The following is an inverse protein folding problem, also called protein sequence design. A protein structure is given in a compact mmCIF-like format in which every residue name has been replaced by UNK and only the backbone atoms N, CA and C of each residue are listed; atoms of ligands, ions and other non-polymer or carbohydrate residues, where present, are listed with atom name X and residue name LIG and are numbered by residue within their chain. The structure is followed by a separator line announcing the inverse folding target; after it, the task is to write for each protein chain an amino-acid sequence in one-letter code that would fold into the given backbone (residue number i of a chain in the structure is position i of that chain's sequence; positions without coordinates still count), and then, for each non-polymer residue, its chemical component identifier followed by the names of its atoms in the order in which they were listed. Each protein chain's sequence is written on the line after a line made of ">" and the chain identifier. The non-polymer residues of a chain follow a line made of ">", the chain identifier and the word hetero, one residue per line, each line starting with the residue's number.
data_IF_777676326056
#
_entry.id   IF_777676326056
#
_cell.length_a   1.000
_cell.length_b   1.000
_cell.length_c   1.000
_cell.angle_alpha   90.00
_cell.angle_beta   90.00
_cell.angle_gamma   90.00
#
_symmetry.space_group_name_H-M   'P 1'
#
loop_
_entity.id
_entity.type
_entity.pdbx_description
1 polymer ?
#
# COMPACT_ATOMS: atom_id res chain seq x y z
N UNK A 1 -35.97 -9.20 3.44
CA UNK A 1 -35.20 -9.59 3.12
C UNK A 1 -33.85 -9.33 3.63
N UNK A 2 -32.87 -10.53 3.82
CA UNK A 2 -31.73 -9.84 4.56
C UNK A 2 -30.69 -9.64 3.58
N UNK A 3 -30.23 -8.44 3.53
CA UNK A 3 -29.69 -7.66 2.33
C UNK A 3 -27.79 -8.80 2.91
N UNK A 4 -27.60 -9.21 2.81
CA UNK A 4 -26.37 -10.06 3.01
C UNK A 4 -25.33 -9.44 2.20
N UNK A 5 -23.99 -8.64 3.09
CA UNK A 5 -22.82 -7.96 2.59
C UNK A 5 -22.42 -9.45 2.66
N UNK A 6 -22.83 -9.71 1.26
CA UNK A 6 -21.41 -10.84 0.65
C UNK A 6 -19.86 -10.82 0.31
N UNK A 7 -19.01 -11.42 0.06
CA UNK A 7 -17.88 -11.25 0.02
C UNK A 7 -17.64 -10.33 -1.25
N UNK A 8 -16.81 -9.44 -1.85
CA UNK A 8 -17.09 -8.34 -2.43
C UNK A 8 -16.34 -8.94 -3.49
N UNK A 9 -17.06 -9.24 -4.41
CA UNK A 9 -16.50 -10.16 -6.12
C UNK A 9 -14.99 -9.72 -6.26
N UNK A 10 -14.11 -9.72 -6.81
CA UNK A 10 -12.68 -9.90 -6.92
C UNK A 10 -12.96 -9.17 -8.29
N UNK A 11 -13.83 -9.36 -9.11
CA UNK A 11 -13.64 -8.13 -10.16
C UNK A 11 -14.33 -6.98 -10.15
N UNK A 12 -15.39 -7.11 -9.43
CA UNK A 12 -16.31 -5.58 -9.03
C UNK A 12 -15.20 -4.35 -7.72
N UNK A 13 -14.14 -5.21 -6.95
CA UNK A 13 -13.32 -4.91 -5.94
C UNK A 13 -12.20 -4.02 -7.36
N UNK A 14 -12.06 -4.79 -8.47
CA UNK A 14 -11.07 -4.19 -9.55
C UNK A 14 -11.72 -3.11 -10.29
N UNK A 15 -12.60 -3.17 -10.73
CA UNK A 15 -13.25 -2.59 -11.31
C UNK A 15 -12.99 -1.06 -10.35
N UNK A 16 -13.93 -1.32 -9.13
CA UNK A 16 -14.08 0.25 -8.15
C UNK A 16 -12.36 0.50 -7.62
N UNK A 17 -11.28 -0.24 -8.17
CA UNK A 17 -10.12 0.53 -8.25
C UNK A 17 -9.26 1.03 -9.22
N UNK A 18 -10.13 0.89 -10.66
CA UNK A 18 -10.02 1.30 -11.77
C UNK A 18 -10.79 3.24 -11.62
N UNK A 19 -11.63 3.05 -11.37
CA UNK A 19 -12.36 4.52 -11.31
C UNK A 19 -11.83 5.77 -10.08
N UNK A 20 -10.58 5.06 -9.45
CA UNK A 20 -10.36 5.55 -8.54
C UNK A 20 -9.70 7.22 -8.51
N UNK A 21 -9.62 8.19 -8.00
CA UNK A 21 -9.42 9.50 -8.01
C UNK A 21 -7.41 9.72 -8.21
N UNK A 22 -7.16 10.24 -9.05
CA UNK A 22 -5.15 10.81 -8.52
C UNK A 22 -5.62 11.53 -7.38
N UNK A 23 -4.97 11.30 -6.17
CA UNK A 23 -4.98 12.20 -5.12
C UNK A 23 -3.79 12.54 -5.16
N UNK A 24 -3.46 13.72 -5.06
CA UNK A 24 -2.15 14.36 -5.10
C UNK A 24 -2.03 14.30 -3.56
N UNK A 25 -1.13 13.93 -2.75
CA UNK A 25 -1.47 14.35 -1.48
C UNK A 25 -0.10 15.58 -1.13
N UNK A 26 -0.19 16.27 -0.26
CA UNK A 26 0.73 17.21 -0.12
C UNK A 26 1.90 17.18 0.75
N UNK A 27 2.85 17.34 0.78
CA UNK A 27 4.24 16.89 1.51
C UNK A 27 3.74 16.70 2.72
N UNK A 28 2.83 17.83 3.55
CA UNK A 28 2.97 17.21 4.58
C UNK A 28 1.59 16.68 5.09
N UNK A 29 1.32 15.72 4.45
CA UNK A 29 0.17 14.50 4.91
C UNK A 29 0.09 13.76 5.86
N UNK A 30 -0.83 14.07 6.99
CA UNK A 30 -0.68 12.57 7.84
C UNK A 30 -0.75 11.39 7.93
N UNK A 31 -0.42 10.65 8.19
CA UNK A 31 -0.47 8.86 7.85
C UNK A 31 -1.83 9.06 7.84
N UNK A 32 -2.62 9.10 8.47
CA UNK A 32 -4.30 8.90 8.63
C UNK A 32 -4.63 9.08 7.02
N UNK A 33 -4.36 10.09 6.87
CA UNK A 33 -5.10 10.95 5.51
C UNK A 33 -3.85 10.05 4.08
N UNK A 34 -2.53 9.34 4.61
CA UNK A 34 -2.22 8.47 3.56
C UNK A 34 -2.80 7.71 3.09
N UNK A 35 -3.41 6.62 4.69
CA UNK A 35 -3.85 5.63 4.67
C UNK A 35 -5.41 5.87 3.94
N UNK A 36 -6.40 7.05 4.43
CA UNK A 36 -7.36 7.26 3.38
C UNK A 36 -7.63 6.94 2.05
N UNK A 37 -6.61 7.31 1.63
CA UNK A 37 -6.09 7.54 -0.14
C UNK A 37 -5.90 5.99 -0.70
N UNK A 38 -5.30 5.37 0.19
CA UNK A 38 -4.60 3.67 -0.24
C UNK A 38 -5.83 2.84 -0.60
N UNK A 39 -5.86 2.70 -1.82
CA UNK A 39 -6.47 1.22 -2.11
C UNK A 39 -5.58 0.27 -2.70
N UNK A 40 -5.87 -1.45 -2.24
CA UNK A 40 -5.00 -2.39 -2.23
C UNK A 40 -4.48 -2.98 -3.65
N UNK A 41 -4.28 -1.76 -4.36
CA UNK A 41 -3.36 -1.70 -5.63
C UNK A 41 -2.38 -0.41 -5.67
N UNK A 42 -2.76 0.56 -4.34
CA UNK A 42 -1.69 1.76 -4.41
C UNK A 42 -0.82 1.50 -3.42
N UNK A 43 0.28 2.03 -3.38
CA UNK A 43 1.52 2.57 -3.05
C UNK A 43 1.82 3.87 -2.51
N UNK A 44 1.94 4.60 -1.26
CA UNK A 44 2.70 5.77 -1.44
C UNK A 44 4.03 6.09 -0.70
N UNK A 45 4.70 6.12 -1.68
CA UNK A 45 6.07 6.53 -1.14
C UNK A 45 6.31 7.97 -0.94
N UNK A 46 6.66 8.58 0.25
CA UNK A 46 7.07 9.61 1.24
C UNK A 46 8.75 9.57 0.87
N UNK A 47 9.42 10.41 0.37
CA UNK A 47 10.84 10.86 0.13
C UNK A 47 11.76 11.12 1.38
N UNK A 48 10.57 12.33 1.71
CA UNK A 48 11.16 13.03 2.88
C UNK A 48 11.01 12.51 4.33
N UNK A 49 10.26 11.67 4.31
CA UNK A 49 10.67 10.14 5.61
C UNK A 49 11.03 8.85 5.02
N UNK A 50 11.75 8.78 3.91
CA UNK A 50 12.32 7.91 3.44
C UNK A 50 11.23 6.44 3.53
N UNK A 51 10.06 6.66 3.85
CA UNK A 51 9.16 5.92 3.65
C UNK A 51 8.06 5.18 2.54
N UNK A 52 7.56 4.27 2.65
CA UNK A 52 6.23 3.52 1.91
C UNK A 52 5.41 2.92 2.74
N UNK A 53 4.20 3.92 2.16
CA UNK A 53 3.08 3.25 3.28
C UNK A 53 2.15 2.62 1.64
N UNK A 54 1.41 1.39 2.51
CA UNK A 54 1.01 -0.17 1.62
C UNK A 54 0.14 -0.63 2.47
N UNK A 55 -1.56 -1.02 2.39
CA UNK A 55 -2.30 -1.68 2.45
C UNK A 55 -1.94 -3.07 1.89
N UNK A 56 -1.58 -4.31 2.84
CA UNK A 56 -1.71 -5.27 2.51
C UNK A 56 -3.45 -6.36 1.87
N UNK A 57 -3.34 -6.98 1.49
CA UNK A 57 -5.03 -7.47 0.78
C UNK A 57 -5.08 -8.85 1.00
N UNK A 58 -5.90 -9.37 0.67
CA UNK A 58 -5.58 -11.14 0.45
C UNK A 58 -5.48 -11.26 -1.57
N UNK A 59 -5.53 -10.29 -1.91
CA UNK A 59 -5.44 -10.25 -3.85
C UNK A 59 -4.68 -9.59 -4.27
N UNK A 60 -3.86 -8.44 -2.98
CA UNK A 60 -2.53 -8.54 -4.04
C UNK A 60 -1.66 -8.19 -2.49
N UNK A 61 -0.66 -8.83 -2.59
CA UNK A 61 0.43 -9.01 -1.49
C UNK A 61 1.46 -8.18 -1.60
N UNK A 62 1.41 -7.03 -1.52
CA UNK A 62 2.32 -5.55 -1.68
C UNK A 62 3.47 -6.34 -0.60
N UNK A 63 3.30 -6.54 0.50
CA UNK A 63 4.37 -6.93 1.63
C UNK A 63 5.43 -8.34 0.92
N UNK A 64 5.08 -8.80 0.43
CA UNK A 64 5.53 -10.13 -0.29
C UNK A 64 6.95 -9.37 -1.55
N UNK A 65 6.18 -8.61 -2.76
CA UNK A 65 6.31 -7.94 -3.48
C UNK A 65 7.74 -7.04 -3.14
N UNK A 66 7.20 -6.17 -1.65
CA UNK A 66 8.13 -5.57 -1.59
C UNK A 66 9.52 -6.39 -0.32
N UNK A 67 9.35 -7.33 0.28
CA UNK A 67 10.09 -8.47 0.88
C UNK A 67 11.31 -8.75 -0.51
N UNK A 68 10.81 -9.30 -1.65
CA UNK A 68 11.12 -10.36 -2.35
C UNK A 68 12.19 -8.91 -3.45
N UNK A 69 11.77 -7.80 -4.01
CA UNK A 69 12.10 -6.51 -4.00
C UNK A 69 13.71 -6.26 -3.25
N UNK A 70 13.62 -6.69 -1.94
CA UNK A 70 14.99 -6.08 -1.29
C UNK A 70 15.70 -7.46 -0.86
N UNK A 71 15.21 -8.78 -1.27
CA UNK A 71 15.93 -9.68 -0.98
C UNK A 71 16.78 -9.85 0.24
N UNK A 72 18.25 -10.45 0.24
CA UNK A 72 18.64 -10.20 1.73
C UNK A 72 18.88 -9.01 2.66
N UNK A 73 18.69 -8.17 1.76
CA UNK A 73 18.12 -6.43 2.58
C UNK A 73 17.17 -6.34 3.28
N UNK A 74 15.89 -7.26 3.54
CA UNK A 74 14.72 -7.11 3.58
C UNK A 74 14.59 -7.55 5.01
N UNK A 75 15.43 -8.53 5.68
CA UNK A 75 15.92 -8.04 7.78
C UNK A 75 16.42 -6.61 8.08
N UNK A 76 16.94 -6.03 6.98
CA UNK A 76 17.20 -4.58 7.80
C UNK A 76 16.05 -3.72 7.63
N UNK A 77 14.96 -4.06 7.36
CA UNK A 77 13.16 -2.83 7.08
C UNK A 77 12.30 -3.07 8.31
N UNK A 78 12.56 -1.78 8.53
CA UNK A 78 11.26 -2.02 9.91
C UNK A 78 9.96 -1.52 9.32
N UNK A 79 9.59 -2.63 9.14
CA UNK A 79 7.52 -2.98 8.91
C UNK A 79 7.12 -2.27 10.16
N UNK A 80 6.42 -1.01 10.15
CA UNK A 80 5.42 -1.00 11.31
C UNK A 80 4.16 -0.85 10.39
N UNK A 81 2.89 -1.97 11.79
CA UNK A 81 1.71 -1.30 11.58
C UNK A 81 1.23 -0.24 12.06
N UNK A 82 0.50 0.58 11.41
CA UNK A 82 0.04 2.14 11.83
C UNK A 82 -1.10 1.68 12.26
N UNK A 83 -2.39 1.29 11.76
CA UNK A 83 -3.45 1.46 12.32
C UNK A 83 -4.27 -0.15 11.95
N UNK A 84 -4.93 -0.31 13.02
CA UNK A 84 -5.58 -1.57 12.99
C UNK A 84 -7.36 -1.29 12.70
N UNK A 85 -7.78 -1.92 11.44
CA UNK A 85 -9.15 -1.57 11.33
C UNK A 85 -9.82 -2.68 12.12
N UNK A 86 -10.14 -2.37 12.94
CA UNK A 86 -11.14 -2.57 14.47
C UNK A 86 -12.57 -3.59 13.60
N UNK A 87 -12.72 -3.30 12.48
CA UNK A 87 -13.86 -4.00 11.55
C UNK A 87 -13.43 -5.53 10.59
N UNK A 88 -11.70 -5.48 10.36
CA UNK A 88 -11.30 -6.62 9.94
C UNK A 88 -11.34 -6.50 8.07
N UNK A 89 -12.03 -5.51 7.75
CA UNK A 89 -12.47 -5.33 6.29
C UNK A 89 -10.80 -4.65 5.39
N UNK A 90 -9.90 -4.08 6.26
CA UNK A 90 -9.20 -3.55 5.83
C UNK A 90 -7.41 -4.21 6.40
N UNK A 91 -6.92 -5.30 6.15
CA UNK A 91 -5.65 -5.34 6.82
C UNK A 91 -4.81 -4.40 6.78
N UNK A 92 -4.80 -4.09 7.87
CA UNK A 92 -3.83 -3.04 8.48
C UNK A 92 -3.06 -1.98 7.91
N UNK A 93 -2.98 -1.01 7.65
CA UNK A 93 -2.04 -0.26 7.16
C UNK A 93 -0.58 0.30 7.42
N UNK A 94 0.30 -0.48 6.62
CA UNK A 94 1.45 -0.62 7.04
C UNK A 94 2.59 0.14 7.13
N UNK A 95 3.67 0.91 7.38
CA UNK A 95 4.95 1.82 6.72
C UNK A 95 6.32 0.79 6.66
N UNK A 96 6.77 1.04 5.56
CA UNK A 96 7.99 0.35 5.63
C UNK A 96 8.94 1.69 5.03
N UNK A 97 10.87 1.20 6.28
CA UNK A 97 11.36 2.26 6.15
C UNK A 97 12.47 1.78 5.42
N UNK A 98 12.80 2.45 4.48
CA UNK A 98 14.07 2.21 3.39
C UNK A 98 14.86 3.56 3.43
N UNK A 99 16.39 2.75 2.38
CA UNK A 99 17.20 3.82 2.32
C UNK A 99 16.66 4.04 0.65
N UNK A 100 17.17 5.61 0.43
CA UNK A 100 16.63 5.89 -1.11
C UNK A 100 17.49 4.49 -1.84
N UNK A 101 18.40 3.45 -2.08
CA UNK A 101 18.84 3.13 -2.92
C UNK A 101 17.91 1.75 -3.09
N UNK A 102 17.12 1.50 -1.57
CA UNK A 102 16.10 0.51 -1.28
C UNK A 102 15.05 0.85 -1.93
N UNK A 103 14.54 1.94 -2.16
CA UNK A 103 13.35 2.65 -2.48
C UNK A 103 13.60 2.77 -3.96
N UNK A 104 14.32 3.21 -4.73
CA UNK A 104 14.78 2.89 -5.90
C UNK A 104 14.31 1.15 -6.75
N UNK A 105 15.16 0.42 -5.69
CA UNK A 105 14.92 -0.84 -6.43
C UNK A 105 13.07 -1.44 -5.84
N UNK A 106 12.71 -0.83 -4.87
CA UNK A 106 11.41 -1.79 -4.51
C UNK A 106 10.27 -0.61 -5.39
N UNK A 107 10.43 0.53 -5.97
CA UNK A 107 10.02 1.10 -6.89
C UNK A 107 9.63 0.68 -8.21
N UNK A 108 11.23 0.33 -8.58
CA UNK A 108 10.92 -0.41 -9.79
C UNK A 108 10.07 -1.74 -9.96
N UNK A 109 10.31 -2.75 -8.47
CA UNK A 109 9.58 -3.95 -8.71
C UNK A 109 7.68 -3.79 -8.61
N UNK A 110 7.60 -2.71 -7.99
CA UNK A 110 6.16 -2.25 -7.83
C UNK A 110 5.32 -1.85 -8.94
N UNK A 111 6.38 -1.20 -9.84
CA UNK A 111 5.85 -1.00 -11.39
C UNK A 111 5.81 -2.25 -12.41
N UNK A 112 6.68 -2.78 -12.19
CA UNK A 112 6.81 -4.26 -12.83
C UNK A 112 5.51 -5.23 -12.76
N UNK A 113 4.68 -4.95 -11.44
CA UNK A 113 3.93 -5.78 -10.99
C UNK A 113 2.55 -5.01 -11.24
N UNK A 114 2.80 -4.00 -11.98
CA UNK A 114 1.48 -3.12 -12.08
C UNK A 114 0.50 -2.52 -10.59
N UNK A 115 1.61 -2.10 -9.95
CA UNK A 115 0.96 -1.55 -8.59
C UNK A 115 1.40 -0.12 -8.98
N UNK A 116 0.12 0.91 -8.68
CA UNK A 116 0.34 2.48 -8.68
C UNK A 116 1.17 2.56 -7.58
N UNK A 117 2.48 3.75 -7.76
CA UNK A 117 2.80 4.39 -6.88
C UNK A 117 2.90 5.93 -7.25
N UNK A 118 2.59 6.56 -5.93
CA UNK A 118 2.19 7.57 -5.50
C UNK A 118 3.31 8.17 -5.05
N UNK A 119 3.77 9.20 -5.55
CA UNK A 119 5.25 9.78 -4.86
C UNK A 119 4.57 11.48 -4.73
N UNK A 120 5.48 11.67 -2.69
CA UNK A 120 4.81 13.12 -2.70
C UNK A 120 6.04 13.71 -2.09
#
# INVERSE_FOLDING_TARGET
>A
MPGGIGPVDPDCAQALCRTQRQVQLPASADELRIFYNLSMDRVHYFPQRNAIYYVDSKHVGVERILLRALGAQAAQVEIRQLHLDRLGFFKSGKRLRLTRRQAETVLVALRLQGIRVTVS
#
